data_IF_040556748006
#
_entry.id   IF_040556748006
#
_cell.length_a   1.000
_cell.length_b   1.000
_cell.length_c   1.000
_cell.angle_alpha   90.00
_cell.angle_beta   90.00
_cell.angle_gamma   90.00
#
_symmetry.space_group_name_H-M   'P 1'
#
loop_
_entity.id
_entity.type
_entity.pdbx_description
1 polymer ?
#
# COMPACT_ATOMS: atom_id res chain seq x y z
N UNK A 1 5.51 3.63 -5.26
CA UNK A 1 6.47 2.82 -4.70
C UNK A 1 5.66 1.87 -4.76
N UNK A 2 6.43 0.62 -4.74
CA UNK A 2 6.38 -0.93 -5.26
C UNK A 2 5.55 -1.30 -3.77
N UNK A 3 5.65 -3.05 -3.18
CA UNK A 3 4.39 -3.62 -2.29
C UNK A 3 6.09 -3.39 -1.15
N UNK A 4 7.38 -3.98 -2.04
CA UNK A 4 8.29 -4.14 -1.47
C UNK A 4 8.97 -2.70 -0.40
N UNK A 5 8.63 -1.29 -1.09
CA UNK A 5 9.32 -0.45 -0.50
C UNK A 5 7.98 -0.09 0.45
N UNK A 6 7.23 -0.09 0.75
CA UNK A 6 6.01 -0.05 1.38
C UNK A 6 6.06 -1.19 2.76
N UNK A 7 6.50 -2.01 2.37
CA UNK A 7 6.89 -3.52 3.54
C UNK A 7 8.24 -3.01 4.38
N UNK A 8 9.00 -2.02 3.98
CA UNK A 8 10.20 -1.62 4.47
C UNK A 8 9.90 -0.21 5.19
N UNK A 9 8.68 0.70 4.57
CA UNK A 9 8.35 1.60 5.31
C UNK A 9 7.71 1.57 6.27
N UNK A 10 6.70 0.49 6.26
CA UNK A 10 5.06 0.60 7.54
C UNK A 10 6.19 -0.76 8.29
N UNK A 11 6.73 -1.40 7.95
CA UNK A 11 6.91 -2.33 8.84
C UNK A 11 5.79 -3.68 8.56
N UNK A 12 4.94 -3.91 7.70
CA UNK A 12 3.86 -4.63 7.78
C UNK A 12 4.21 -5.92 6.45
N UNK A 13 4.09 -6.78 6.70
CA UNK A 13 4.68 -7.89 5.73
C UNK A 13 3.79 -7.87 4.39
N UNK A 14 3.79 -7.88 3.32
CA UNK A 14 3.10 -8.00 2.60
C UNK A 14 1.57 -8.62 2.58
N UNK A 15 1.40 -9.72 2.79
CA UNK A 15 0.06 -9.92 2.94
C UNK A 15 -0.90 -9.16 3.52
N UNK A 16 -0.38 -8.49 4.79
CA UNK A 16 -0.85 -7.44 5.31
C UNK A 16 -1.31 -6.43 4.87
N UNK A 17 -0.66 -5.96 3.90
CA UNK A 17 -0.74 -4.64 3.08
C UNK A 17 -1.72 -5.49 1.89
N UNK A 18 -1.47 -6.29 1.26
CA UNK A 18 -2.63 -7.14 0.41
C UNK A 18 -4.34 -7.01 1.38
N UNK A 19 -3.74 -7.67 2.09
CA UNK A 19 -5.28 -7.63 3.27
C UNK A 19 -5.79 -6.18 2.95
N UNK A 20 -5.43 -5.38 3.40
CA UNK A 20 -5.48 -3.69 3.79
C UNK A 20 -6.02 -3.37 2.24
N UNK A 21 -5.46 -3.47 1.03
CA UNK A 21 -5.86 -3.25 -0.29
C UNK A 21 -7.33 -4.09 -0.88
N UNK A 22 -7.66 -5.42 -0.21
CA UNK A 22 -8.88 -5.75 -0.39
C UNK A 22 -10.32 -5.72 0.14
N UNK A 23 -9.79 -5.40 1.45
CA UNK A 23 -10.59 -4.61 2.58
C UNK A 23 -11.30 -3.35 2.04
N UNK A 24 -10.55 -2.75 0.72
CA UNK A 24 -11.05 -1.10 0.79
C UNK A 24 -10.08 -0.13 1.35
N UNK A 25 -9.23 -0.31 2.00
CA UNK A 25 -8.52 0.63 2.92
C UNK A 25 -7.41 1.15 2.56
N UNK A 26 -6.71 0.57 1.97
CA UNK A 26 -6.22 1.37 0.02
C UNK A 26 -6.74 1.78 -0.69
N UNK A 27 -7.28 3.10 -0.82
CA UNK A 27 -8.39 3.29 -1.92
C UNK A 27 -6.98 2.79 -3.35
N UNK A 28 -8.19 2.61 -3.80
CA UNK A 28 -8.38 1.95 -5.64
C UNK A 28 -7.54 2.92 -6.08
N UNK A 29 -8.16 4.07 -6.30
CA UNK A 29 -7.25 5.13 -7.23
C UNK A 29 -5.83 5.65 -6.55
N UNK A 30 -5.33 5.39 -5.42
CA UNK A 30 -4.33 5.45 -4.94
C UNK A 30 -3.22 4.20 -5.77
N UNK A 31 -3.72 3.43 -5.53
CA UNK A 31 -3.20 1.59 -6.63
C UNK A 31 -3.49 2.44 -7.95
N UNK A 32 -2.36 3.38 -8.71
CA UNK A 32 -2.22 3.72 -10.43
C UNK A 32 -1.78 2.00 -10.98
N UNK A 33 -2.24 1.23 -11.62
CA UNK A 33 -1.51 0.35 -12.90
C UNK A 33 -0.22 1.67 -13.48
N UNK A 34 0.42 1.24 -13.44
CA UNK A 34 1.28 2.40 -14.47
C UNK A 34 1.43 1.44 -15.76
N UNK A 35 1.80 1.90 -16.73
CA UNK A 35 1.80 1.09 -18.30
C UNK A 35 2.81 0.18 -18.25
N UNK A 36 3.33 -0.43 -17.42
CA UNK A 36 4.23 -1.37 -16.69
C UNK A 36 3.38 -2.49 -15.71
N UNK A 37 1.67 -2.54 -15.44
CA UNK A 37 1.23 -3.31 -14.86
C UNK A 37 1.54 -3.36 -13.27
N UNK A 38 2.53 -2.77 -13.09
CA UNK A 38 2.79 -2.40 -11.04
C UNK A 38 1.92 -1.43 -10.75
N UNK A 39 1.91 -2.33 -9.71
CA UNK A 39 0.73 -1.34 -8.72
C UNK A 39 1.82 -0.53 -7.67
N UNK A 40 1.68 0.95 -7.65
CA UNK A 40 1.89 1.98 -6.55
C UNK A 40 1.32 2.66 -5.66
N UNK A 41 1.30 2.75 -4.48
CA UNK A 41 1.29 2.47 -3.57
C UNK A 41 2.07 4.29 -2.64
N UNK A 42 2.45 5.37 -3.83
CA UNK A 42 2.83 6.27 -3.63
C UNK A 42 1.94 7.54 -2.59
N UNK A 43 0.46 6.80 -2.18
CA UNK A 43 -0.16 7.90 -1.28
C UNK A 43 0.46 8.05 0.10
N UNK A 44 1.09 9.28 0.61
CA UNK A 44 1.78 8.79 2.02
C UNK A 44 0.37 9.29 2.57
N UNK A 45 -0.91 9.73 2.26
CA UNK A 45 -1.65 9.59 3.51
C UNK A 45 -2.26 7.77 4.01
N UNK A 46 -2.51 7.14 3.07
CA UNK A 46 -2.72 6.37 3.22
C UNK A 46 -1.50 4.96 3.88
N UNK A 47 -0.56 5.05 3.54
CA UNK A 47 0.83 4.82 4.61
C UNK A 47 0.48 5.14 6.23
N UNK A 48 0.16 6.05 6.23
CA UNK A 48 0.43 7.15 7.70
C UNK A 48 -1.11 6.04 8.00
N UNK A 49 -1.96 5.86 7.80
CA UNK A 49 -3.12 5.09 8.38
C UNK A 49 -3.04 3.86 8.59
N UNK A 50 -1.95 3.03 7.94
CA UNK A 50 -2.18 1.79 8.15
C UNK A 50 -0.67 1.21 8.92
N UNK A 51 -0.10 2.22 9.12
CA UNK A 51 1.43 2.33 10.05
C UNK A 51 1.03 2.78 11.62
N UNK A 52 -0.32 3.28 11.39
CA UNK A 52 -0.63 3.93 13.39
C UNK A 52 -1.28 3.16 13.95
N UNK A 53 -1.34 1.96 13.63
CA UNK A 53 -2.35 0.62 14.26
C UNK A 53 -1.23 0.15 15.32
N UNK A 54 -0.25 0.42 15.70
CA UNK A 54 0.74 -0.13 16.09
C UNK A 54 0.32 -0.22 17.95
#
# INVERSE_FOLDING_TARGET
>A
MLISELEKKTGLPRHTIRFYEQEGLLEKHSIRRGENNYRDYSDQREIRRISVSG
#
